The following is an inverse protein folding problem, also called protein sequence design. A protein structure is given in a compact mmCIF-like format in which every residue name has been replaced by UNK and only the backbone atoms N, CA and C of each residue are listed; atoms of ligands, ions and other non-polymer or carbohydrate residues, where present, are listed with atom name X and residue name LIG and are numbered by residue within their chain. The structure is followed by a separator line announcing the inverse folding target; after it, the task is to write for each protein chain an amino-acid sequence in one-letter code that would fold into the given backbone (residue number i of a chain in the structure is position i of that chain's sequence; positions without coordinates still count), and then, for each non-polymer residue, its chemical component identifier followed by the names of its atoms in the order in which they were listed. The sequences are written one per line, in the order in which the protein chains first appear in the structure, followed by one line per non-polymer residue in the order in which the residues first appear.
data_IF_824857823867
#
_entry.id   IF_824857823867
#
_cell.length_a   1.000
_cell.length_b   1.000
_cell.length_c   1.000
_cell.angle_alpha   90.00
_cell.angle_beta   90.00
_cell.angle_gamma   90.00
#
_symmetry.space_group_name_H-M   'P 1'
#
loop_
_entity.id
_entity.type
_entity.pdbx_description
1 polymer ?
#
# COMPACT_ATOMS: atom_id res chain seq x y z
N UNK A 1 -6.14 -65.93 1.15
CA UNK A 1 -6.32 -64.98 2.21
C UNK A 1 -5.51 -64.18 1.01
N UNK A 2 -5.97 -62.51 0.68
CA UNK A 2 -5.29 -62.19 -0.28
C UNK A 2 -4.67 -60.48 0.30
N UNK A 3 -4.11 -60.57 0.55
CA UNK A 3 -3.93 -58.77 1.22
C UNK A 3 -3.30 -57.84 0.24
N UNK A 4 -3.83 -57.18 -0.26
CA UNK A 4 -3.31 -56.07 -1.71
C UNK A 4 -3.01 -54.70 -0.40
N UNK A 5 -1.76 -54.73 -1.12
CA UNK A 5 -1.13 -53.78 0.00
C UNK A 5 -1.61 -52.06 -1.18
N UNK A 6 -2.62 -51.19 -0.54
CA UNK A 6 -2.73 -49.98 -0.95
C UNK A 6 -1.29 -49.00 -0.69
N UNK A 7 -0.72 -48.68 -1.79
CA UNK A 7 0.46 -47.46 -1.62
C UNK A 7 -0.71 -45.92 -1.68
N UNK A 8 -0.51 -45.51 0.04
CA UNK A 8 -0.60 -44.35 0.05
C UNK A 8 0.58 -43.32 -0.25
N UNK A 9 -0.18 -42.28 -1.67
CA UNK A 9 0.55 -41.66 -2.07
C UNK A 9 0.80 -40.25 -1.28
N UNK A 10 1.88 -39.75 -0.63
CA UNK A 10 1.87 -38.90 -0.24
C UNK A 10 1.89 -37.30 -0.81
N UNK A 11 0.55 -36.76 -1.01
CA UNK A 11 0.74 -35.32 -1.72
C UNK A 11 1.54 -34.17 -0.63
N UNK A 12 2.40 -34.28 -1.01
CA UNK A 12 3.38 -32.77 -0.69
C UNK A 12 3.21 -31.95 -1.26
N UNK A 13 1.99 -31.31 -0.67
CA UNK A 13 1.72 -29.77 -1.10
C UNK A 13 2.86 -28.52 -0.69
N UNK A 14 4.15 -28.52 -1.84
CA UNK A 14 4.54 -27.32 -1.97
C UNK A 14 4.51 -26.27 -2.06
N UNK A 15 4.48 -25.56 -0.72
CA UNK A 15 4.07 -23.91 -0.63
C UNK A 15 4.69 -22.96 -1.13
N UNK A 16 5.24 -22.69 -2.03
CA UNK A 16 6.03 -21.76 -2.08
C UNK A 16 5.83 -19.87 -1.79
N UNK A 17 7.19 -19.52 -1.39
CA UNK A 17 6.63 -17.73 -0.92
C UNK A 17 6.24 -17.04 -2.15
N UNK A 18 5.04 -16.43 -1.95
CA UNK A 18 4.66 -15.55 -3.05
C UNK A 18 6.09 -14.42 -3.43
N UNK A 19 6.19 -14.07 -5.06
CA UNK A 19 7.26 -13.48 -5.75
C UNK A 19 6.93 -11.95 -4.60
N UNK A 20 8.33 -11.78 -4.26
CA UNK A 20 8.26 -10.20 -3.85
C UNK A 20 7.78 -9.01 -4.95
N UNK A 21 6.87 -7.81 -4.48
CA UNK A 21 6.38 -6.95 -5.18
C UNK A 21 7.52 -6.20 -6.32
N UNK A 22 6.92 -6.04 -7.77
CA UNK A 22 8.37 -5.66 -8.61
C UNK A 22 8.66 -3.96 -7.99
N UNK A 23 7.46 -3.14 -6.99
CA UNK A 23 7.80 -2.16 -6.86
C UNK A 23 8.10 -1.72 -5.66
N UNK A 24 9.42 -0.64 -5.22
CA UNK A 24 9.56 -0.12 -3.96
C UNK A 24 8.42 1.09 -3.58
N UNK A 25 8.01 1.23 -2.55
CA UNK A 25 7.20 1.98 -2.43
C UNK A 25 7.23 2.95 -1.32
N UNK A 26 7.67 4.08 -1.01
CA UNK A 26 8.45 4.72 0.15
C UNK A 26 7.36 6.16 0.54
N UNK A 27 6.58 5.80 1.86
CA UNK A 27 5.77 6.71 1.51
C UNK A 27 5.96 7.37 3.61
N UNK A 28 6.09 8.88 2.87
CA UNK A 28 5.96 9.96 4.00
C UNK A 28 5.10 10.50 4.19
N UNK A 29 4.16 11.06 5.16
CA UNK A 29 2.63 12.04 5.27
C UNK A 29 3.48 12.92 6.20
N UNK A 30 3.09 14.52 6.20
CA UNK A 30 3.59 15.79 6.77
C UNK A 30 2.60 16.60 6.75
N UNK A 31 2.13 17.33 8.20
CA UNK A 31 0.87 18.32 8.66
C UNK A 31 1.31 19.08 7.80
N UNK A 32 -0.04 19.93 7.47
CA UNK A 32 0.19 21.50 6.37
C UNK A 32 -1.00 22.46 6.58
N UNK A 33 -0.66 22.98 7.17
CA UNK A 33 -1.64 24.41 7.55
C UNK A 33 -2.39 24.11 8.73
N UNK A 34 -2.14 22.50 8.68
CA UNK A 34 -3.15 22.40 10.09
C UNK A 34 -2.73 20.50 10.37
N UNK A 35 -2.71 20.08 11.85
CA UNK A 35 -2.53 18.66 12.26
C UNK A 35 -3.28 17.88 11.73
N UNK A 36 -4.72 17.96 11.05
CA UNK A 36 -5.56 17.45 10.41
C UNK A 36 -5.61 17.27 8.75
N UNK A 37 -4.47 18.48 8.23
CA UNK A 37 -4.02 18.14 6.91
C UNK A 37 -3.01 17.83 6.51
N UNK A 38 -2.84 16.50 6.31
CA UNK A 38 -1.22 15.81 5.61
C UNK A 38 -1.29 16.06 4.39
N UNK A 39 -0.15 16.19 4.02
CA UNK A 39 0.68 16.43 2.50
C UNK A 39 1.09 14.65 2.55
N UNK A 40 0.95 13.42 1.78
CA UNK A 40 1.59 12.74 1.80
C UNK A 40 2.60 12.51 0.03
N UNK A 41 3.60 11.97 0.18
CA UNK A 41 4.78 11.77 -0.38
C UNK A 41 4.65 10.20 -0.79
N UNK A 42 4.46 9.93 -1.97
CA UNK A 42 4.92 8.26 -2.48
C UNK A 42 5.75 8.39 -3.62
N UNK A 43 7.45 7.86 -3.22
CA UNK A 43 8.24 7.30 -4.05
C UNK A 43 8.34 6.34 -4.46
N UNK A 44 8.01 6.10 -5.96
CA UNK A 44 8.28 4.59 -6.48
C UNK A 44 9.07 4.24 -7.28
N UNK A 45 9.83 3.07 -7.20
CA UNK A 45 11.12 2.93 -7.50
C UNK A 45 10.81 1.27 -7.93
N UNK A 46 11.07 1.00 -8.93
CA UNK A 46 11.22 -0.19 -9.89
C UNK A 46 12.38 -1.15 -8.99
N UNK A 47 12.52 -2.26 -8.43
CA UNK A 47 13.21 -2.65 -7.73
C UNK A 47 13.90 -3.76 -8.65
N UNK A 48 13.94 -4.14 -9.80
CA UNK A 48 14.77 -4.49 -10.81
C UNK A 48 16.20 -3.81 -11.33
N UNK A 49 15.35 -2.29 -11.15
CA UNK A 49 16.82 -1.93 -12.17
C UNK A 49 16.51 -0.59 -11.37
N UNK A 50 15.91 -0.29 -10.12
CA UNK A 50 16.18 0.98 -9.59
C UNK A 50 15.91 2.33 -9.99
N UNK A 51 15.28 2.18 -11.01
CA UNK A 51 14.35 3.07 -11.69
C UNK A 51 13.90 4.21 -11.03
N UNK A 52 12.80 5.19 -11.91
CA UNK A 52 11.72 5.57 -10.82
C UNK A 52 10.47 5.54 -11.47
N UNK A 53 9.43 4.56 -11.23
CA UNK A 53 8.12 4.18 -11.58
C UNK A 53 7.83 5.74 -12.05
N UNK A 54 7.41 5.66 -13.12
CA UNK A 54 6.94 6.99 -13.84
C UNK A 54 5.50 7.19 -14.80
N UNK A 55 4.76 7.63 -14.71
CA UNK A 55 3.18 7.59 -15.43
C UNK A 55 1.77 6.33 -14.57
N UNK A 56 2.55 5.76 -13.40
CA UNK A 56 1.63 5.24 -12.78
C UNK A 56 0.28 6.42 -11.97
N UNK A 57 -0.51 5.53 -11.84
CA UNK A 57 -1.85 5.88 -10.88
C UNK A 57 -1.54 5.81 -9.34
N UNK A 58 -1.67 7.08 -8.61
CA UNK A 58 -1.10 6.88 -7.28
C UNK A 58 -2.69 7.28 -6.65
N UNK A 59 -3.18 6.36 -5.55
CA UNK A 59 -4.52 6.70 -5.40
C UNK A 59 -4.45 6.60 -3.64
N UNK A 60 -4.26 7.52 -2.93
CA UNK A 60 -4.15 7.76 -1.00
C UNK A 60 -5.67 7.53 -0.91
N UNK A 61 -5.99 6.42 0.11
CA UNK A 61 -7.30 6.28 1.16
C UNK A 61 -6.95 6.08 2.15
N UNK A 62 -7.45 6.83 3.66
CA UNK A 62 -6.91 6.18 5.08
C UNK A 62 -8.43 5.61 5.62
N UNK A 63 -8.37 4.93 6.51
CA UNK A 63 -9.08 4.61 7.12
C UNK A 63 -8.39 4.41 8.93
N UNK A 64 -9.38 4.49 9.74
CA UNK A 64 -8.98 4.26 11.39
C UNK A 64 -9.23 2.73 11.71
N UNK A 65 -8.25 2.25 12.27
CA UNK A 65 -8.33 0.66 12.40
C UNK A 65 -9.01 0.64 13.45
N UNK A 66 -9.13 1.21 14.22
CA UNK A 66 -9.81 0.85 15.58
C UNK A 66 -11.69 1.03 15.54
N UNK A 67 -12.41 1.39 13.97
CA UNK A 67 -13.51 1.54 13.67
C UNK A 67 -13.22 1.89 12.15
N UNK A 68 -13.13 0.76 11.82
CA UNK A 68 -12.83 0.75 9.73
C UNK A 68 -13.91 1.04 9.40
N UNK A 69 -13.69 1.45 8.19
CA UNK A 69 -14.82 2.28 7.30
C UNK A 69 -15.67 3.21 7.78
N UNK A 70 -16.01 3.29 9.13
CA UNK A 70 -17.08 4.25 9.61
C UNK A 70 -15.87 5.56 9.95
N UNK A 71 -14.83 5.52 10.07
CA UNK A 71 -13.71 6.86 10.11
C UNK A 71 -12.61 6.40 8.72
N UNK A 72 -13.18 7.19 7.23
CA UNK A 72 -12.78 7.01 6.47
C UNK A 72 -12.13 8.43 5.46
N UNK A 73 -11.09 8.20 5.33
CA UNK A 73 -10.56 9.55 4.41
C UNK A 73 -11.15 9.27 2.73
N UNK A 74 -11.67 9.50 2.09
CA UNK A 74 -12.23 9.66 0.42
C UNK A 74 -10.92 9.37 -0.34
N UNK A 75 -10.86 8.57 -1.16
CA UNK A 75 -9.74 8.77 -2.24
C UNK A 75 -9.59 9.31 -2.81
N UNK A 76 -8.32 9.97 -2.89
CA UNK A 76 -7.71 10.69 -3.49
C UNK A 76 -6.67 10.58 -4.94
N UNK A 77 -6.50 11.22 -5.58
CA UNK A 77 -5.88 10.63 -6.36
C UNK A 77 -4.15 11.72 -6.61
N UNK A 78 -3.27 11.01 -6.21
CA UNK A 78 -2.19 12.00 -5.98
C UNK A 78 -1.79 12.69 -7.70
N UNK A 79 -1.11 13.42 -7.37
CA UNK A 79 -0.33 14.61 -8.82
C UNK A 79 0.75 13.83 -8.76
N UNK A 80 1.45 13.89 -9.96
CA UNK A 80 3.02 13.10 -10.02
C UNK A 80 3.26 14.73 -10.06
N UNK A 81 4.75 14.74 -9.00
CA UNK A 81 5.83 15.52 -8.80
C UNK A 81 7.10 15.19 -9.76
N UNK A 82 6.99 14.17 -10.06
CA UNK A 82 8.52 13.88 -11.10
C UNK A 82 9.69 12.93 -10.22
N UNK A 83 10.40 12.72 -10.72
CA UNK A 83 11.13 11.07 -10.31
C UNK A 83 10.68 9.91 -9.73
N UNK A 84 9.70 9.70 -10.17
CA UNK A 84 8.83 8.64 -9.46
C UNK A 84 7.94 8.98 -8.29
N UNK A 85 7.82 10.25 -7.93
CA UNK A 85 7.31 11.04 -6.98
C UNK A 85 5.66 11.09 -6.85
N UNK A 86 4.57 11.01 -6.26
CA UNK A 86 3.26 11.50 -6.59
C UNK A 86 3.01 11.87 -5.04
N UNK A 87 2.04 13.42 -5.28
CA UNK A 87 1.80 13.85 -4.03
C UNK A 87 0.32 13.96 -3.85
N UNK A 88 -0.11 13.67 -2.42
CA UNK A 88 -2.01 14.22 -2.62
C UNK A 88 -1.87 14.40 -1.09
N UNK A 89 -2.95 15.47 -0.86
CA UNK A 89 -3.19 15.55 0.43
C UNK A 89 -4.58 14.81 1.00
N UNK A 90 -4.31 14.56 2.29
CA UNK A 90 -5.36 13.71 3.27
C UNK A 90 -5.84 15.06 4.33
N UNK A 91 -7.22 15.03 4.03
CA UNK A 91 -8.06 15.94 5.67
C UNK A 91 -8.60 14.69 6.41
N UNK A 92 -7.99 14.55 7.58
CA UNK A 92 -8.49 13.66 8.50
C UNK A 92 -9.76 14.78 9.33
N UNK A 93 -10.56 13.87 9.96
CA UNK A 93 -11.37 13.90 10.58
C UNK A 93 -11.20 14.48 12.11
N UNK A 94 -10.75 13.31 12.31
CA UNK A 94 -9.57 13.74 13.93
C UNK A 94 -8.64 13.03 13.85
N UNK A 95 -8.01 13.39 15.40
CA UNK A 95 -6.60 12.92 15.40
C UNK A 95 -6.92 11.62 15.88
N UNK A 96 -5.73 10.72 15.93
CA UNK A 96 -5.50 9.42 16.43
C UNK A 96 -4.56 8.74 15.10
N UNK A 97 -4.42 7.51 15.55
CA UNK A 97 -3.86 6.36 14.56
C UNK A 97 -4.57 6.01 13.22
N UNK A 98 -4.13 6.12 12.31
CA UNK A 98 -5.01 5.73 10.75
C UNK A 98 -4.00 5.16 10.00
N UNK A 99 -4.50 4.23 9.24
CA UNK A 99 -3.69 3.36 8.05
C UNK A 99 -4.10 4.02 6.76
N UNK A 100 -3.16 4.60 6.11
CA UNK A 100 -2.80 5.16 4.57
C UNK A 100 -2.68 3.96 3.56
N UNK A 101 -3.91 3.64 2.91
CA UNK A 101 -3.48 2.67 1.60
C UNK A 101 -3.44 3.39 0.26
N UNK A 102 -2.34 2.87 -0.02
CA UNK A 102 -1.27 3.64 -1.30
C UNK A 102 -1.81 2.27 -2.36
N UNK A 103 -2.66 2.95 -3.21
CA UNK A 103 -2.97 1.89 -4.40
C UNK A 103 -2.20 2.79 -5.46
N UNK A 104 -1.60 1.32 -6.20
CA UNK A 104 -0.90 1.92 -7.66
C UNK A 104 -1.82 1.39 -8.98
N UNK A 105 -1.69 1.86 -10.12
CA UNK A 105 -1.74 1.15 -11.10
C UNK A 105 -0.89 1.88 -12.19
N UNK A 106 -1.49 1.41 -13.34
CA UNK A 106 -1.10 1.64 -14.81
C UNK A 106 0.58 0.79 -15.00
N UNK A 107 1.76 1.32 -15.35
CA UNK A 107 2.85 0.49 -15.82
C UNK A 107 3.43 -0.76 -14.75
N UNK A 108 2.13 -0.55 -13.49
CA UNK A 108 2.93 -1.50 -12.28
C UNK A 108 1.67 -1.25 -11.61
N UNK A 109 0.93 -2.49 -11.12
CA UNK A 109 -0.24 -2.68 -10.19
C UNK A 109 0.51 -3.33 -8.82
N UNK A 110 0.30 -2.59 -7.63
CA UNK A 110 0.63 -3.02 -6.64
C UNK A 110 -0.34 -1.98 -5.48
N UNK A 111 -0.29 -2.88 -4.10
CA UNK A 111 -0.89 -1.63 -3.22
C UNK A 111 -0.22 -1.79 -1.85
N UNK A 112 0.49 -1.02 -1.12
CA UNK A 112 1.19 -0.95 0.20
C UNK A 112 0.01 0.23 0.93
N UNK A 113 0.72 0.09 2.72
CA UNK A 113 -0.34 0.41 3.59
C UNK A 113 0.68 1.42 4.57
N UNK A 114 0.81 2.45 4.73
CA UNK A 114 1.74 3.23 5.46
C UNK A 114 0.60 3.67 6.96
N UNK A 115 1.01 2.96 8.21
CA UNK A 115 0.54 3.88 9.27
C UNK A 115 1.07 5.11 9.96
N UNK A 116 0.07 5.92 10.11
CA UNK A 116 0.11 7.18 10.77
C UNK A 116 -0.94 7.69 11.42
N UNK A 117 0.35 8.44 12.91
CA UNK A 117 -0.38 8.71 14.08
C UNK A 117 -0.46 10.15 13.53
N UNK A 118 -1.78 10.95 13.37
CA UNK A 118 -2.33 12.26 13.36
C UNK A 118 -2.54 12.97 15.07
N UNK A 119 -1.73 14.02 14.94
CA UNK A 119 -1.73 14.78 16.57
C UNK A 119 -1.68 16.24 16.13
N UNK A 120 -2.82 16.52 17.10
CA UNK A 120 -2.63 17.90 16.93
C UNK A 120 -1.60 18.60 17.47
#
# INVERSE_FOLDING_TARGET
MRWAWLVLGALAASCAPPPPAAVAAEVSCAPEGSALRQRCRVRLTDRRNGRPVEGATVTLQADMPSMPLVHSVRPVVATPAGSGTYQGTLEFEMAGRWVVAVRIAGPVRDQVTHALDVNP
#
